data_IF_031156844843
#
_entry.id   IF_031156844843
#
_cell.length_a   1.000
_cell.length_b   1.000
_cell.length_c   1.000
_cell.angle_alpha   90.00
_cell.angle_beta   90.00
_cell.angle_gamma   90.00
#
_symmetry.space_group_name_H-M   'P 1'
#
loop_
_entity.id
_entity.type
_entity.pdbx_description
1 polymer ?
#
# COMPACT_ATOMS: atom_id res chain seq x y z
N UNK A 1 13.45 3.35 5.34
CA UNK A 1 14.64 3.42 4.06
C UNK A 1 13.94 3.87 2.85
N UNK A 2 15.73 4.70 2.52
CA UNK A 2 15.35 5.38 1.14
C UNK A 2 16.09 5.01 0.43
N UNK A 3 15.89 4.55 -1.09
CA UNK A 3 16.71 4.51 -2.33
C UNK A 3 16.60 5.19 -3.33
N UNK A 4 17.43 6.02 -3.71
CA UNK A 4 17.33 6.69 -4.91
C UNK A 4 16.28 8.24 -4.62
N UNK A 5 16.00 8.13 -3.51
CA UNK A 5 14.92 9.27 -3.02
C UNK A 5 13.28 9.09 -3.12
N UNK A 6 13.30 7.27 -3.20
CA UNK A 6 11.93 6.77 -2.94
C UNK A 6 12.14 5.87 -2.01
N UNK A 7 10.99 6.46 -1.02
CA UNK A 7 11.11 5.73 0.59
C UNK A 7 10.15 4.60 0.21
N UNK A 8 10.63 3.87 1.27
CA UNK A 8 10.37 1.94 1.42
C UNK A 8 9.47 1.99 2.71
N UNK A 9 8.51 1.42 2.85
CA UNK A 9 7.57 1.85 4.05
C UNK A 9 7.79 0.40 4.48
N UNK A 10 7.71 -0.34 5.41
CA UNK A 10 7.47 -1.76 6.22
C UNK A 10 6.17 -2.19 6.59
N UNK A 11 5.71 -3.01 6.33
CA UNK A 11 4.25 -4.00 6.09
C UNK A 11 3.08 -2.59 7.05
N UNK A 12 3.99 -2.99 8.48
CA UNK A 12 3.46 -1.72 9.52
C UNK A 12 3.02 -0.63 9.37
N UNK A 13 3.95 0.22 8.52
CA UNK A 13 3.63 1.36 8.36
C UNK A 13 2.59 1.63 6.57
N UNK A 14 2.68 0.18 5.79
CA UNK A 14 1.67 0.46 4.86
C UNK A 14 0.53 0.33 5.34
N UNK A 15 -0.11 -1.16 6.31
CA UNK A 15 -0.66 -0.73 7.08
C UNK A 15 -1.72 0.46 7.84
N UNK A 16 -0.98 0.61 8.38
CA UNK A 16 -1.05 1.82 9.18
C UNK A 16 -1.50 3.76 8.04
N UNK A 17 -0.60 3.99 7.31
CA UNK A 17 -0.90 4.63 5.88
C UNK A 17 -2.40 4.57 5.08
N UNK A 18 -2.46 3.11 4.85
CA UNK A 18 -3.92 2.84 3.95
C UNK A 18 -4.87 2.13 5.21
N UNK A 19 -5.26 2.52 6.12
CA UNK A 19 -5.49 2.61 7.12
C UNK A 19 -6.60 0.47 6.87
N UNK A 20 -5.59 -0.26 6.77
CA UNK A 20 -6.11 -1.41 6.36
C UNK A 20 -5.51 -2.29 6.50
N UNK A 21 -6.22 -4.19 7.32
CA UNK A 21 -5.47 -4.82 8.07
C UNK A 21 -4.62 -5.64 7.48
N UNK A 22 -3.53 -5.81 7.81
CA UNK A 22 -2.27 -6.77 7.83
C UNK A 22 -2.82 -7.89 6.37
N UNK A 23 -4.31 -8.51 6.62
CA UNK A 23 -5.07 -9.50 6.08
C UNK A 23 -4.96 -8.90 4.36
N UNK A 24 -5.70 -7.69 4.84
CA UNK A 24 -6.20 -7.39 3.28
C UNK A 24 -5.12 -6.75 2.43
N UNK A 25 -3.69 -6.21 3.09
CA UNK A 25 -2.59 -6.13 1.94
C UNK A 25 -2.09 -7.35 1.80
N UNK A 26 -2.04 -8.24 3.07
CA UNK A 26 -1.69 -10.26 2.39
C UNK A 26 -2.34 -10.15 0.79
N UNK A 27 -3.76 -10.57 0.94
CA UNK A 27 -4.68 -10.45 -0.02
C UNK A 27 -4.52 -9.50 -1.23
N UNK A 28 -4.06 -7.69 -1.36
CA UNK A 28 -3.45 -7.52 -2.68
C UNK A 28 -2.02 -7.58 -2.94
N UNK A 29 -1.06 -8.32 -2.02
CA UNK A 29 -0.50 -8.85 -2.73
C UNK A 29 -0.29 -10.36 -3.13
N UNK A 30 -1.29 -11.11 -3.15
CA UNK A 30 -1.80 -12.18 -3.49
C UNK A 30 -2.64 -12.18 -5.43
N UNK A 31 -3.27 -10.93 -4.89
CA UNK A 31 -4.14 -9.96 -6.33
C UNK A 31 -3.58 -9.53 -6.99
N UNK A 32 -1.78 -9.64 -7.12
CA UNK A 32 -0.67 -8.26 -7.63
C UNK A 32 -1.04 -7.15 -8.15
N UNK A 33 -1.91 -6.13 -7.03
CA UNK A 33 -2.04 -4.85 -6.84
C UNK A 33 -0.87 -4.43 -5.72
N UNK A 34 -0.71 -5.45 -5.08
CA UNK A 34 0.70 -4.93 -4.37
C UNK A 34 1.52 -5.24 -4.62
N UNK A 35 3.05 -5.02 -5.07
CA UNK A 35 4.44 -5.59 -5.24
C UNK A 35 5.04 -5.66 -4.07
N UNK A 36 5.63 -6.54 -3.02
CA UNK A 36 6.40 -6.46 -2.40
C UNK A 36 7.71 -6.58 -2.46
N UNK A 37 8.65 -5.60 -2.23
CA UNK A 37 9.92 -5.70 -2.12
C UNK A 37 10.33 -6.53 -0.77
N UNK A 38 11.17 -7.78 -1.03
CA UNK A 38 11.95 -8.34 -0.33
C UNK A 38 13.14 -8.36 -0.58
N UNK A 39 13.47 -7.74 0.65
CA UNK A 39 15.00 -7.49 1.60
C UNK A 39 15.16 -8.38 2.41
N UNK A 40 16.45 -9.22 2.66
CA UNK A 40 16.59 -9.44 3.92
C UNK A 40 15.60 -10.25 4.69
N UNK A 41 14.90 -10.76 4.11
CA UNK A 41 13.75 -11.79 5.18
C UNK A 41 12.69 -10.55 5.37
N UNK A 42 12.68 -9.35 4.96
CA UNK A 42 11.71 -8.54 5.10
C UNK A 42 10.95 -7.64 4.03
N UNK A 43 9.79 -7.28 4.32
CA UNK A 43 8.77 -7.01 3.60
C UNK A 43 8.72 -5.55 3.32
N UNK A 44 9.13 -4.95 2.35
CA UNK A 44 8.62 -3.16 2.39
C UNK A 44 7.70 -3.05 0.87
N UNK A 45 7.70 -2.00 1.21
CA UNK A 45 6.49 -1.19 0.21
C UNK A 45 6.96 0.11 -0.50
N UNK A 46 6.81 0.21 -1.71
CA UNK A 46 7.16 1.94 -2.13
C UNK A 46 6.16 2.81 -1.43
N UNK A 47 6.16 3.96 -0.85
CA UNK A 47 5.93 5.02 -0.73
C UNK A 47 4.77 5.87 -2.34
N UNK A 48 5.36 6.01 -3.47
CA UNK A 48 4.37 5.94 -4.03
C UNK A 48 3.54 4.84 -4.46
N UNK A 49 3.48 3.72 -4.25
CA UNK A 49 2.77 2.82 -4.30
C UNK A 49 1.52 2.72 -3.58
N UNK A 50 1.92 3.54 -2.01
CA UNK A 50 0.64 3.61 -1.02
C UNK A 50 -0.01 4.83 -1.41
N UNK A 51 1.22 5.71 -2.13
CA UNK A 51 0.04 7.04 -2.04
C UNK A 51 -1.12 6.84 -3.27
N UNK A 52 -0.58 6.64 -4.45
CA UNK A 52 -1.31 5.79 -5.34
C UNK A 52 -2.92 5.35 -5.08
N UNK A 53 -2.47 4.16 -3.88
CA UNK A 53 -3.73 3.40 -3.78
C UNK A 53 -4.26 4.56 -2.68
N UNK A 54 -3.60 5.08 -1.81
CA UNK A 54 -4.84 6.12 -1.21
C UNK A 54 -5.17 7.05 -1.84
N UNK A 55 -4.89 7.40 -3.10
CA UNK A 55 -5.98 8.34 -3.84
C UNK A 55 -7.10 7.52 -4.26
N UNK A 56 -6.50 6.35 -4.72
CA UNK A 56 -7.54 5.22 -5.44
C UNK A 56 -8.81 5.25 -4.61
N UNK A 57 -8.33 4.82 -3.16
CA UNK A 57 -8.99 4.12 -2.59
C UNK A 57 -10.04 5.99 -1.75
N UNK A 58 -9.98 6.74 -1.91
CA UNK A 58 -10.03 8.12 -1.92
C UNK A 58 -11.15 8.70 -2.85
N UNK A 59 -11.10 8.23 -3.85
CA UNK A 59 -11.59 8.63 -5.06
C UNK A 59 -12.69 7.61 -5.01
N UNK A 60 -12.72 6.58 -4.91
CA UNK A 60 -13.26 5.37 -4.62
C UNK A 60 -15.06 5.88 -3.87
N UNK A 61 -14.57 6.28 -2.93
CA UNK A 61 -15.44 7.00 -1.56
C UNK A 61 -16.35 7.96 -1.77
N UNK A 62 -15.38 8.52 -3.11
CA UNK A 62 -16.62 9.92 -3.65
C UNK A 62 -17.53 9.85 -4.70
N UNK A 63 -17.27 8.22 -5.33
CA UNK A 63 -18.36 7.78 -6.31
C UNK A 63 -19.43 7.17 -5.92
N UNK A 64 -19.59 7.05 -4.89
CA UNK A 64 -20.67 5.92 -3.99
C UNK A 64 -21.86 7.08 -3.59
N UNK A 65 -22.61 8.06 -4.17
CA UNK A 65 -23.65 8.50 -3.67
C UNK A 65 -24.23 9.07 -5.04
N UNK A 66 -24.84 8.43 -5.97
CA UNK A 66 -26.36 9.21 -6.62
C UNK A 66 -27.19 7.57 -7.69
N UNK A 67 -27.72 7.36 -6.77
CA UNK A 67 -29.26 6.17 -6.88
C UNK A 67 -30.69 7.07 -6.40
#
# INVERSE_FOLDING_TARGET
>A
MEINGRKLLTREMATKALHVSSQTLRNWEKQGIFIPNRIMGRVFYWEDQIEAEIERLQSNKNKTYHR
#
